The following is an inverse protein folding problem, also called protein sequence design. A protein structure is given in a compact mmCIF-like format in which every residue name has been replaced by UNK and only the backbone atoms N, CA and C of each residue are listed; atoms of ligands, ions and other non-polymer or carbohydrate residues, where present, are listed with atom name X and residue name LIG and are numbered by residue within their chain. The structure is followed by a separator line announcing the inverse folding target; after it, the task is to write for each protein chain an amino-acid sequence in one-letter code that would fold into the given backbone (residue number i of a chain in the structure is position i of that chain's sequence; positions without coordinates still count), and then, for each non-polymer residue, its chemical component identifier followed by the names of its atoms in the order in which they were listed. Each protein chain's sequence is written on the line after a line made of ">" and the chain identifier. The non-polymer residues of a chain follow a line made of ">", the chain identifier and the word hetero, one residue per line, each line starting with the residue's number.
data_IF_253945701214
#
_entry.id   IF_253945701214
#
_cell.length_a   1.000
_cell.length_b   1.000
_cell.length_c   1.000
_cell.angle_alpha   90.00
_cell.angle_beta   90.00
_cell.angle_gamma   90.00
#
_symmetry.space_group_name_H-M   'P 1'
#
loop_
_entity.id
_entity.type
_entity.pdbx_description
1 polymer ?
#
# COMPACT_ATOMS: atom_id res chain seq x y z
N UNK A 1 8.00 -11.41 -0.98
CA UNK A 1 7.02 -11.38 -0.05
C UNK A 1 6.28 -12.84 -0.53
N UNK A 2 6.42 -13.60 0.65
CA UNK A 2 6.24 -15.15 0.14
C UNK A 2 4.54 -15.27 1.04
N UNK A 3 3.44 -15.58 -0.17
CA UNK A 3 2.09 -15.42 1.02
C UNK A 3 2.29 -17.30 0.94
N UNK A 4 1.54 -17.89 1.88
CA UNK A 4 0.92 -19.08 2.14
C UNK A 4 -0.46 -19.20 2.17
N UNK A 5 -0.77 -19.53 0.52
CA UNK A 5 -2.20 -19.52 0.40
C UNK A 5 -3.02 -21.06 0.17
N UNK A 6 -4.22 -21.32 0.29
CA UNK A 6 -4.33 -22.58 0.29
C UNK A 6 -4.62 -23.27 -0.99
N UNK A 7 -4.27 -24.25 -1.46
CA UNK A 7 -4.16 -24.93 -2.70
C UNK A 7 -5.27 -24.88 -3.64
N UNK A 8 -6.58 -24.89 -2.90
CA UNK A 8 -7.75 -24.47 -4.11
C UNK A 8 -7.96 -22.69 -4.52
N UNK A 9 -7.21 -21.82 -3.87
CA UNK A 9 -7.13 -20.07 -4.34
C UNK A 9 -6.07 -20.30 -5.18
N UNK A 10 -4.82 -21.27 -5.06
CA UNK A 10 -3.88 -21.27 -5.55
C UNK A 10 -4.14 -21.64 -7.37
N UNK A 11 -4.79 -22.77 -6.89
CA UNK A 11 -5.16 -23.37 -8.22
C UNK A 11 -5.96 -22.15 -9.17
N UNK A 12 -7.55 -21.58 -8.57
CA UNK A 12 -8.05 -20.47 -9.28
C UNK A 12 -7.08 -19.65 -9.83
N UNK A 13 -6.29 -18.82 -9.09
CA UNK A 13 -5.26 -18.10 -9.72
C UNK A 13 -4.41 -18.43 -10.70
N UNK A 14 -3.81 -19.78 -10.91
CA UNK A 14 -3.37 -20.29 -11.98
C UNK A 14 -3.85 -19.81 -13.39
N UNK A 15 -5.40 -20.70 -12.96
CA UNK A 15 -6.60 -20.62 -13.65
C UNK A 15 -6.87 -19.63 -14.85
N UNK A 16 -6.88 -18.59 -13.66
CA UNK A 16 -7.79 -17.20 -14.36
C UNK A 16 -6.48 -16.71 -15.17
N UNK A 17 -5.26 -16.53 -13.93
CA UNK A 17 -3.58 -16.30 -15.04
C UNK A 17 -3.66 -16.69 -16.42
N UNK A 18 -4.04 -17.79 -16.97
CA UNK A 18 -3.98 -18.96 -18.05
C UNK A 18 -4.79 -17.90 -19.05
N UNK A 19 -6.51 -17.52 -18.41
CA UNK A 19 -7.56 -16.70 -19.72
C UNK A 19 -6.79 -15.77 -19.92
N UNK A 20 -5.84 -14.48 -18.96
CA UNK A 20 -5.47 -13.24 -19.19
C UNK A 20 -4.48 -13.00 -19.79
N UNK A 21 -3.47 -14.33 -19.80
CA UNK A 21 -1.93 -14.33 -20.21
C UNK A 21 -1.39 -13.83 -19.23
N UNK A 22 -1.26 -13.72 -18.27
CA UNK A 22 -0.95 -12.94 -16.97
C UNK A 22 -0.21 -13.43 -16.30
N UNK A 23 1.20 -13.41 -15.26
CA UNK A 23 1.47 -14.30 -14.64
C UNK A 23 0.68 -14.13 -13.10
N UNK A 24 0.30 -15.87 -12.96
CA UNK A 24 -0.69 -15.57 -11.50
C UNK A 24 -0.44 -14.28 -10.63
N UNK A 25 0.74 -14.42 -10.14
CA UNK A 25 1.41 -12.96 -8.98
C UNK A 25 0.65 -12.04 -9.75
N UNK A 26 0.69 -11.26 -11.06
CA UNK A 26 0.17 -10.09 -11.36
C UNK A 26 -1.19 -10.35 -10.94
N UNK A 27 -1.42 -11.47 -11.16
CA UNK A 27 -3.30 -11.75 -11.06
C UNK A 27 -3.74 -11.25 -9.45
N UNK A 28 -2.80 -11.96 -8.68
CA UNK A 28 -3.07 -12.09 -7.01
C UNK A 28 -2.91 -10.54 -6.70
N UNK A 29 -1.74 -9.56 -7.19
CA UNK A 29 -1.77 -8.82 -7.16
C UNK A 29 -2.55 -7.25 -7.66
N UNK A 30 -3.14 -7.71 -8.24
CA UNK A 30 -4.49 -7.05 -8.91
C UNK A 30 -5.78 -7.45 -8.59
N UNK A 31 -6.13 -8.66 -7.97
CA UNK A 31 -7.18 -8.81 -7.12
C UNK A 31 -6.74 -8.45 -5.77
N UNK A 32 -5.78 -8.67 -4.59
CA UNK A 32 -5.17 -7.59 -3.56
C UNK A 32 -5.82 -5.91 -3.89
N UNK A 33 -4.81 -5.55 -4.66
CA UNK A 33 -5.38 -4.04 -5.15
C UNK A 33 -6.70 -4.18 -5.37
N UNK A 34 -7.35 -4.35 -5.82
CA UNK A 34 -8.87 -4.30 -6.27
C UNK A 34 -10.06 -4.58 -4.88
N UNK A 35 -9.37 -5.39 -4.26
CA UNK A 35 -10.10 -5.47 -2.54
C UNK A 35 -10.12 -4.66 -1.41
N UNK A 36 -8.52 -4.27 -1.45
CA UNK A 36 -7.67 -3.85 -0.27
C UNK A 36 -7.32 -2.39 -1.09
N UNK A 37 -7.21 -1.95 -2.07
CA UNK A 37 -6.48 -0.93 -2.50
C UNK A 37 -7.96 0.35 -2.74
N UNK A 38 -8.20 0.87 -2.05
CA UNK A 38 -8.88 1.73 -1.79
C UNK A 38 -8.38 1.97 -0.52
N UNK A 39 -8.07 3.37 0.11
CA UNK A 39 -7.49 4.43 -0.36
C UNK A 39 -5.97 4.51 -0.48
N UNK A 40 -5.16 5.39 -1.41
CA UNK A 40 -3.95 6.06 -0.93
C UNK A 40 -5.17 7.34 0.44
N UNK A 41 -4.73 6.71 1.83
CA UNK A 41 -4.84 7.31 2.48
C UNK A 41 -3.62 8.31 2.38
N UNK A 42 -4.23 9.57 1.86
CA UNK A 42 -3.39 10.88 1.56
C UNK A 42 -2.98 10.73 3.31
N UNK A 43 -2.04 10.84 3.85
CA UNK A 43 -2.23 10.01 5.68
C UNK A 43 -2.39 11.77 6.34
N UNK A 44 -4.05 11.49 7.02
CA UNK A 44 -4.69 12.23 7.19
C UNK A 44 -3.95 12.49 8.60
N UNK A 45 -2.75 14.14 8.45
CA UNK A 45 -1.68 14.41 9.40
C UNK A 45 -2.14 13.66 11.23
N UNK A 46 -2.14 13.08 12.02
CA UNK A 46 -2.50 11.74 13.18
C UNK A 46 -2.63 12.92 14.02
N UNK A 47 -1.80 14.76 14.13
CA UNK A 47 -1.79 15.42 15.13
C UNK A 47 -1.24 16.58 14.19
N UNK A 48 -1.55 17.55 15.63
CA UNK A 48 -1.31 19.31 14.85
C UNK A 48 0.62 19.46 14.74
N UNK A 49 1.50 18.35 15.07
CA UNK A 49 2.71 18.43 15.14
C UNK A 49 2.58 18.27 13.39
N UNK A 50 2.20 16.96 12.95
CA UNK A 50 2.43 16.79 11.55
C UNK A 50 1.87 17.20 10.61
N UNK A 51 0.80 18.11 10.94
CA UNK A 51 0.16 18.94 10.46
C UNK A 51 1.08 19.96 10.07
N UNK A 52 1.59 20.54 11.35
CA UNK A 52 2.99 22.11 10.96
C UNK A 52 3.42 21.42 10.30
N UNK A 53 4.53 20.45 10.03
CA UNK A 53 5.51 19.93 9.50
C UNK A 53 5.23 20.03 7.98
N UNK A 54 3.60 19.22 7.44
CA UNK A 54 3.01 19.18 6.35
C UNK A 54 3.60 20.54 5.73
N UNK A 55 2.67 21.79 6.50
CA UNK A 55 2.37 23.29 6.31
C UNK A 55 3.74 23.66 5.70
N UNK A 56 5.00 23.45 6.38
CA UNK A 56 6.16 24.30 6.13
C UNK A 56 7.02 23.45 4.80
N UNK A 57 6.61 22.15 5.01
CA UNK A 57 7.62 20.88 3.87
C UNK A 57 7.26 21.38 2.38
N UNK A 58 5.41 22.30 2.05
CA UNK A 58 4.88 22.31 1.21
C UNK A 58 5.90 23.48 -0.03
N UNK A 59 5.71 24.58 1.32
CA UNK A 59 6.28 25.52 0.66
C UNK A 59 7.78 25.62 -0.09
N UNK A 60 8.36 25.04 0.41
CA UNK A 60 9.66 24.45 0.06
C UNK A 60 9.98 23.67 -1.29
N UNK A 61 9.15 23.19 -1.72
CA UNK A 61 9.44 21.86 -2.85
C UNK A 61 9.60 20.54 -2.73
N UNK A 62 9.41 20.40 -1.00
CA UNK A 62 10.08 19.25 -0.78
C UNK A 62 8.79 18.21 0.04
N UNK A 63 8.78 17.07 -0.84
CA UNK A 63 7.39 16.57 -0.47
C UNK A 63 7.89 15.58 0.58
N UNK A 64 8.05 15.51 1.86
CA UNK A 64 8.14 14.75 3.21
C UNK A 64 7.10 13.33 2.89
N UNK A 65 8.34 12.47 2.80
CA UNK A 65 7.76 11.40 2.61
C UNK A 65 6.66 10.44 3.95
N UNK A 66 5.77 9.90 3.86
CA UNK A 66 4.78 9.67 4.89
C UNK A 66 5.49 8.08 6.25
N UNK A 67 6.53 7.84 5.46
CA UNK A 67 7.89 7.46 6.36
C UNK A 67 8.34 7.90 7.34
N UNK A 68 8.57 9.09 6.54
CA UNK A 68 9.10 10.04 7.72
C UNK A 68 8.48 10.65 8.57
N UNK A 69 6.99 10.60 8.80
CA UNK A 69 6.41 11.81 9.54
C UNK A 69 5.56 10.12 10.22
N UNK A 70 5.75 8.97 9.68
CA UNK A 70 4.70 8.03 11.13
C UNK A 70 6.04 8.14 12.32
N UNK A 71 5.10 8.30 12.95
CA UNK A 71 5.66 8.18 14.75
C UNK A 71 5.75 7.11 15.28
N UNK A 72 6.01 5.89 14.56
CA UNK A 72 6.22 4.17 14.95
C UNK A 72 7.35 4.15 15.72
N UNK A 73 8.74 5.13 15.24
CA UNK A 73 10.08 5.01 15.90
C UNK A 73 10.00 6.04 17.15
N UNK A 74 8.96 6.74 17.65
CA UNK A 74 9.16 8.55 18.70
C UNK A 74 8.88 7.19 19.91
N UNK A 75 8.40 6.05 20.02
CA UNK A 75 7.82 6.20 21.27
C UNK A 75 8.31 4.76 21.59
N UNK A 76 9.14 4.67 22.25
CA UNK A 76 10.09 3.30 23.30
C UNK A 76 9.56 4.13 24.42
#
# INVERSE_FOLDING_TARGET
>A
MVLTIEADLEATIRKQAQVMGESPEAVALKALRDKFGEAPCASEPRDDWERQLRRIGTPCGVSLSDEALSREEMYD
#
